data_IF_042843737318
#
_entry.id   IF_042843737318
#
_cell.length_a   1.000
_cell.length_b   1.000
_cell.length_c   1.000
_cell.angle_alpha   90.00
_cell.angle_beta   90.00
_cell.angle_gamma   90.00
#
_symmetry.space_group_name_H-M   'P 1'
#
loop_
_entity.id
_entity.type
_entity.pdbx_description
1 polymer ?
#
# COMPACT_ATOMS: atom_id res chain seq x y z
N UNK A 1 -11.10 38.41 30.07
CA UNK A 1 -10.42 37.22 30.44
C UNK A 1 -10.86 36.28 28.46
N UNK A 2 -9.40 35.74 28.31
CA UNK A 2 -8.86 34.71 27.13
C UNK A 2 -9.90 33.31 28.04
N UNK A 3 -10.57 32.58 27.32
CA UNK A 3 -11.28 31.47 27.73
C UNK A 3 -10.27 30.06 27.92
N UNK A 4 -8.70 30.74 27.85
CA UNK A 4 -7.92 28.99 27.61
C UNK A 4 -8.38 28.00 26.84
N UNK A 5 -8.87 28.37 25.67
CA UNK A 5 -8.84 27.50 24.17
C UNK A 5 -8.00 27.60 23.54
N UNK A 6 -7.63 26.38 22.52
CA UNK A 6 -6.23 26.24 21.77
C UNK A 6 -7.04 24.77 20.73
N UNK A 7 -6.62 24.98 19.59
CA UNK A 7 -6.78 23.90 18.69
C UNK A 7 -5.27 23.63 18.12
N UNK A 8 -5.42 21.91 18.23
CA UNK A 8 -3.83 21.69 17.37
C UNK A 8 -4.80 20.91 16.16
N UNK A 9 -4.74 21.16 14.99
CA UNK A 9 -4.81 19.94 13.82
C UNK A 9 -3.11 18.86 13.45
N UNK A 10 -4.01 17.60 13.68
CA UNK A 10 -2.99 16.57 13.52
C UNK A 10 -3.32 15.37 12.07
N UNK A 11 -2.75 15.77 11.19
CA UNK A 11 -3.06 15.08 9.67
C UNK A 11 -2.40 13.58 10.22
N UNK A 12 -3.81 12.42 9.87
CA UNK A 12 -3.83 11.39 10.14
C UNK A 12 -3.75 10.64 8.37
N UNK A 13 -2.28 9.73 8.50
CA UNK A 13 -2.24 9.05 6.98
C UNK A 13 -3.24 8.11 7.01
N UNK A 14 -2.85 7.36 6.16
CA UNK A 14 -3.90 6.02 6.05
C UNK A 14 -3.82 4.97 7.53
N UNK A 15 -4.62 5.08 8.12
CA UNK A 15 -4.76 4.49 9.46
C UNK A 15 -6.45 3.75 9.85
N UNK A 16 -6.16 2.87 9.98
CA UNK A 16 -7.87 2.41 10.19
C UNK A 16 -7.54 1.52 11.77
N UNK A 17 -8.17 2.10 13.30
CA UNK A 17 -8.10 1.54 14.09
C UNK A 17 -8.14 2.90 15.24
N UNK A 18 -8.02 2.47 16.64
CA UNK A 18 -8.09 3.39 17.71
C UNK A 18 -6.57 3.98 18.08
N UNK A 19 -6.86 5.32 17.66
CA UNK A 19 -5.87 6.03 18.24
C UNK A 19 -6.03 7.02 19.83
N UNK A 20 -5.09 7.05 20.20
CA UNK A 20 -4.77 7.86 21.81
C UNK A 20 -4.31 8.74 21.92
N UNK A 21 -5.49 9.67 22.05
CA UNK A 21 -5.03 11.13 21.81
C UNK A 21 -4.69 11.76 23.23
N UNK A 22 -3.32 12.26 23.75
CA UNK A 22 -2.76 12.93 24.53
C UNK A 22 -2.50 14.24 24.74
N UNK A 23 -3.12 15.11 25.90
CA UNK A 23 -2.69 16.07 26.10
C UNK A 23 -1.99 16.57 27.18
N UNK A 24 -0.97 17.51 27.57
CA UNK A 24 -0.33 18.04 28.74
C UNK A 24 -0.34 19.02 28.93
N UNK A 25 -0.45 19.69 29.76
CA UNK A 25 -0.83 21.42 29.82
C UNK A 25 0.18 21.91 31.44
N UNK A 26 0.68 22.70 31.55
CA UNK A 26 1.25 23.09 32.84
C UNK A 26 1.22 24.11 32.83
N UNK A 27 1.24 24.94 33.93
CA UNK A 27 1.94 26.67 34.15
C UNK A 27 3.10 26.43 34.98
N UNK A 28 3.38 27.52 36.00
CA UNK A 28 4.25 27.95 36.80
C UNK A 28 3.89 26.93 38.19
N UNK A 29 2.74 26.75 38.71
CA UNK A 29 2.19 26.37 39.81
C UNK A 29 1.37 25.37 39.59
N UNK A 30 0.49 25.19 38.50
CA UNK A 30 -0.22 23.84 38.45
C UNK A 30 -0.23 22.92 36.98
N UNK A 31 -0.13 21.29 36.87
CA UNK A 31 -0.20 20.98 36.28
C UNK A 31 -1.41 19.81 35.55
N UNK A 32 -1.59 19.47 34.09
CA UNK A 32 -2.65 19.07 33.89
C UNK A 32 -2.49 17.82 32.70
N UNK A 33 -3.52 16.88 32.68
CA UNK A 33 -3.43 16.20 31.88
C UNK A 33 -4.67 15.42 31.27
N UNK A 34 -5.17 14.79 29.77
CA UNK A 34 -6.37 14.07 29.87
C UNK A 34 -5.72 13.27 28.52
N UNK A 35 -6.29 12.33 28.11
CA UNK A 35 -6.24 11.10 27.02
C UNK A 35 -7.87 10.93 26.68
N UNK A 36 -7.78 10.72 25.25
CA UNK A 36 -9.01 10.81 24.89
C UNK A 36 -8.58 9.48 23.68
N UNK A 37 -9.97 8.20 23.21
CA UNK A 37 -9.78 7.11 22.25
C UNK A 37 -10.89 8.14 20.99
N UNK A 38 -10.06 7.99 19.80
CA UNK A 38 -10.67 8.45 18.73
C UNK A 38 -10.59 7.24 17.56
N UNK A 39 -11.92 6.61 17.03
CA UNK A 39 -11.91 5.47 16.16
C UNK A 39 -11.38 6.44 15.10
N UNK A 40 -10.61 5.90 13.78
CA UNK A 40 -10.39 6.31 12.62
C UNK A 40 -10.80 4.72 11.66
N UNK A 41 -11.67 4.78 10.57
CA UNK A 41 -12.17 3.64 10.27
C UNK A 41 -12.04 4.26 8.74
N UNK A 42 -11.65 3.77 7.99
CA UNK A 42 -12.35 3.70 6.25
C UNK A 42 -13.31 2.79 6.23
N UNK A 43 -14.46 3.70 5.41
CA UNK A 43 -15.65 2.53 4.83
C UNK A 43 -15.15 1.52 4.05
N UNK A 44 -14.20 1.60 3.44
CA UNK A 44 -13.54 0.32 2.89
C UNK A 44 -12.52 -0.07 2.64
N UNK A 45 -11.83 -0.90 3.49
CA UNK A 45 -10.58 -1.32 3.16
C UNK A 45 -9.93 -1.77 2.03
N UNK A 46 -9.15 -1.44 1.72
CA UNK A 46 -8.24 -2.32 -0.11
C UNK A 46 -6.94 -2.65 0.47
N UNK A 47 -6.57 -4.19 0.73
CA UNK A 47 -5.57 -4.21 0.52
C UNK A 47 -4.42 -5.86 0.05
N UNK A 48 -3.34 -5.07 -1.00
CA UNK A 48 -2.56 -5.82 -1.75
C UNK A 48 -1.55 -6.73 -1.13
N UNK A 49 -1.70 -7.80 -0.72
CA UNK A 49 -0.93 -8.71 -0.52
C UNK A 49 0.04 -9.19 -2.13
N UNK A 50 1.02 -8.90 -1.65
CA UNK A 50 2.77 -9.01 -2.77
C UNK A 50 3.73 -9.66 -2.31
N UNK A 51 4.41 -10.61 -2.89
CA UNK A 51 5.69 -11.12 -2.69
C UNK A 51 6.80 -10.19 -2.33
N UNK A 52 7.39 -10.47 -1.34
CA UNK A 52 8.82 -10.01 -1.00
C UNK A 52 9.46 -9.06 -2.28
N UNK A 53 9.59 -10.16 -3.20
CA UNK A 53 10.22 -9.80 -4.30
C UNK A 53 9.68 -10.64 -5.73
N UNK A 54 9.70 -10.09 -6.56
CA UNK A 54 9.86 -10.98 -8.33
C UNK A 54 11.60 -11.19 -8.82
N UNK A 55 11.53 -12.10 -9.41
CA UNK A 55 12.99 -12.10 -10.62
C UNK A 55 12.39 -11.41 -11.71
N UNK A 56 13.50 -11.02 -12.40
CA UNK A 56 12.96 -10.75 -13.42
C UNK A 56 12.36 -11.99 -14.77
N UNK A 57 11.20 -11.59 -15.24
CA UNK A 57 10.52 -12.86 -16.12
C UNK A 57 9.15 -13.93 -15.49
N UNK A 58 9.54 -13.37 -14.16
CA UNK A 58 8.52 -14.32 -13.05
C UNK A 58 6.72 -13.76 -13.57
N UNK A 59 5.92 -14.70 -13.24
CA UNK A 59 4.58 -14.34 -13.81
C UNK A 59 3.59 -14.71 -11.95
N UNK A 60 2.63 -14.14 -11.98
CA UNK A 60 2.38 -14.43 -10.42
C UNK A 60 1.08 -13.86 -10.06
N UNK A 61 0.33 -14.24 -9.39
CA UNK A 61 -0.84 -13.62 -9.11
C UNK A 61 -1.27 -12.98 -7.48
N UNK A 62 -0.90 -11.31 -7.54
CA UNK A 62 -1.41 -10.74 -6.41
C UNK A 62 -2.74 -10.66 -5.79
N UNK A 63 -3.06 -11.09 -4.70
CA UNK A 63 -4.57 -10.94 -4.03
C UNK A 63 -4.56 -9.89 -3.19
N UNK A 64 -5.46 -8.61 -3.61
CA UNK A 64 -6.40 -7.60 -3.31
C UNK A 64 -7.29 -7.78 -2.91
N UNK A 65 -7.23 -7.55 -1.31
CA UNK A 65 -8.41 -8.01 -0.61
C UNK A 65 -9.00 -6.63 -0.03
N UNK A 66 -10.86 -6.86 -0.65
CA UNK A 66 -11.39 -5.58 -0.64
C UNK A 66 -12.22 -6.11 0.85
N UNK A 67 -12.77 -5.49 1.83
CA UNK A 67 -13.27 -4.72 2.68
C UNK A 67 -14.36 -4.35 2.92
N UNK A 68 -15.45 -4.38 3.08
CA UNK A 68 -16.51 -3.31 3.19
C UNK A 68 -16.62 -3.17 4.78
N UNK A 69 -16.58 -1.93 5.62
CA UNK A 69 -16.61 -1.67 6.70
C UNK A 69 -18.04 -1.24 7.04
N UNK A 70 -19.35 -0.96 6.50
CA UNK A 70 -19.60 -0.03 6.56
C UNK A 70 -21.27 -0.50 6.57
N UNK A 71 -22.17 -0.15 6.87
CA UNK A 71 -23.15 -1.29 7.04
C UNK A 71 -24.23 -1.12 6.17
N UNK A 72 -23.84 -0.98 4.95
CA UNK A 72 -24.39 -0.54 3.73
C UNK A 72 -23.71 -1.31 2.64
N UNK A 73 -24.47 -1.50 1.59
CA UNK A 73 -23.87 -2.58 0.96
C UNK A 73 -23.36 -1.26 -0.55
N UNK A 74 -21.85 -1.67 -1.19
CA UNK A 74 -21.59 -0.92 -1.60
C UNK A 74 -21.09 -1.17 -3.10
N UNK A 75 -21.05 -0.39 -3.77
CA UNK A 75 -20.27 -1.07 -5.61
C UNK A 75 -19.08 -0.32 -5.65
N UNK A 76 -17.97 -1.17 -6.14
CA UNK A 76 -16.77 -0.34 -6.36
C UNK A 76 -16.11 -0.70 -7.85
N UNK A 77 -15.94 0.29 -7.98
CA UNK A 77 -14.78 0.23 -9.17
C UNK A 77 -13.67 0.43 -9.13
N UNK A 78 -13.03 -0.93 -9.60
CA UNK A 78 -11.66 -1.02 -9.19
C UNK A 78 -10.72 -0.91 -10.37
N UNK A 79 -9.54 0.01 -10.38
CA UNK A 79 -9.06 0.77 -11.88
C UNK A 79 -7.53 0.30 -11.35
N UNK A 80 -7.12 -0.70 -11.63
CA UNK A 80 -5.63 -0.87 -11.54
C UNK A 80 -4.86 -0.79 -12.56
N UNK A 81 -3.14 -0.28 -12.57
CA UNK A 81 -2.43 0.62 -12.89
C UNK A 81 -1.00 -0.16 -12.32
N UNK A 82 0.00 -0.28 -13.74
CA UNK A 82 1.43 -1.14 -13.13
C UNK A 82 2.28 0.09 -13.84
N UNK A 83 3.67 0.39 -12.76
CA UNK A 83 4.71 0.85 -13.34
C UNK A 83 5.97 0.17 -13.01
N UNK A 84 6.56 1.25 -13.94
CA UNK A 84 8.16 0.34 -13.74
C UNK A 84 8.66 -1.25 -14.23
N UNK A 85 9.06 -1.85 -13.71
CA UNK A 85 9.32 -3.31 -14.80
C UNK A 85 8.30 -4.64 -13.89
N UNK A 86 6.96 -3.79 -13.67
CA UNK A 86 5.69 -4.61 -13.51
C UNK A 86 4.89 -4.22 -14.43
N UNK A 87 4.35 -5.53 -14.95
CA UNK A 87 3.28 -5.42 -15.99
C UNK A 87 2.01 -6.08 -15.71
N UNK A 88 0.64 -5.49 -15.69
CA UNK A 88 -0.57 -6.22 -15.13
C UNK A 88 -0.87 -7.19 -16.46
N UNK A 89 -1.09 -8.48 -16.08
CA UNK A 89 -1.72 -9.15 -17.46
C UNK A 89 -2.83 -9.63 -17.53
N UNK A 90 -3.94 -9.22 -16.28
CA UNK A 90 -5.37 -9.25 -16.33
C UNK A 90 -6.40 -8.06 -16.99
N UNK A 91 -7.44 -8.61 -17.33
CA UNK A 91 -8.29 -7.80 -18.17
C UNK A 91 -8.79 -6.29 -16.94
N UNK A 92 -10.02 -5.77 -17.22
CA UNK A 92 -10.68 -4.70 -16.85
C UNK A 92 -11.34 -5.58 -16.14
N UNK A 93 -11.61 -5.06 -14.47
CA UNK A 93 -12.23 -5.46 -13.53
C UNK A 93 -13.96 -5.29 -13.46
N UNK A 94 -14.68 -5.82 -13.70
CA UNK A 94 -16.10 -4.86 -13.87
C UNK A 94 -16.10 -4.77 -12.55
N UNK A 95 -17.29 -3.44 -11.90
CA UNK A 95 -17.83 -3.54 -10.54
C UNK A 95 -18.03 -4.42 -9.94
N UNK A 96 -17.72 -4.54 -8.81
CA UNK A 96 -18.10 -5.23 -8.02
C UNK A 96 -18.65 -5.01 -6.65
N UNK A 97 -19.85 -5.49 -6.17
CA UNK A 97 -21.00 -5.64 -5.50
C UNK A 97 -20.67 -6.28 -3.94
N UNK A 98 -20.17 -5.16 -3.06
CA UNK A 98 -20.00 -5.68 -1.75
C UNK A 98 -21.15 -5.49 -0.65
N UNK A 99 -21.47 -6.35 -0.36
CA UNK A 99 -22.57 -6.46 0.97
C UNK A 99 -22.02 -5.80 1.97
N UNK A 100 -22.99 -5.39 3.10
CA UNK A 100 -22.15 -4.87 4.62
C UNK A 100 -21.62 -5.71 5.04
N UNK A 101 -20.33 -5.64 5.54
CA UNK A 101 -19.18 -5.83 6.49
C UNK A 101 -18.55 -7.73 5.63
N UNK A 102 -18.79 -7.81 4.33
CA UNK A 102 -18.32 -8.79 3.73
C UNK A 102 -16.77 -8.19 2.83
N UNK A 103 -16.17 -9.25 2.71
CA UNK A 103 -14.83 -9.20 1.97
C UNK A 103 -15.14 -9.83 0.29
N UNK A 104 -13.99 -9.61 -0.42
CA UNK A 104 -13.53 -10.25 -1.67
C UNK A 104 -12.32 -9.71 -1.53
N UNK A 105 -11.69 -11.15 -2.53
CA UNK A 105 -10.35 -11.33 -2.91
C UNK A 105 -10.65 -10.70 -4.44
N UNK A 106 -10.13 -9.92 -4.83
CA UNK A 106 -9.73 -9.93 -6.08
C UNK A 106 -7.55 -10.06 -6.86
N UNK A 107 -7.80 -11.65 -7.91
CA UNK A 107 -6.63 -11.77 -7.95
C UNK A 107 -6.06 -11.72 -9.27
N UNK A 108 -4.74 -10.36 -9.05
CA UNK A 108 -4.47 -9.57 -9.99
C UNK A 108 -3.46 -10.22 -11.10
N UNK A 109 -3.74 -10.54 -11.73
CA UNK A 109 -2.13 -11.29 -12.93
C UNK A 109 -1.19 -10.18 -12.81
N UNK A 110 0.02 -10.87 -12.84
CA UNK A 110 1.35 -10.11 -13.15
C UNK A 110 2.47 -10.76 -13.78
N UNK A 111 2.92 -9.76 -14.37
CA UNK A 111 4.43 -9.63 -14.72
C UNK A 111 5.65 -9.03 -14.10
N UNK A 112 6.44 -9.83 -13.75
CA UNK A 112 8.35 -8.73 -13.77
C UNK A 112 8.60 -8.44 -15.14
N UNK A 113 8.72 -7.57 -15.64
CA UNK A 113 9.54 -7.35 -16.97
C UNK A 113 10.80 -7.25 -16.77
N UNK A 114 12.03 -7.92 -17.61
CA UNK A 114 13.03 -8.44 -17.85
C UNK A 114 13.93 -7.22 -17.11
N UNK A 115 14.52 -6.96 -16.33
CA UNK A 115 15.94 -6.50 -15.47
C UNK A 115 17.05 -6.02 -16.77
N UNK A 116 17.19 -5.08 -17.18
CA UNK A 116 18.19 -5.04 -18.12
C UNK A 116 19.93 -5.04 -17.56
N UNK A 117 20.35 -6.49 -17.37
CA UNK A 117 21.72 -7.04 -17.72
C UNK A 117 22.52 -6.98 -18.89
N UNK A 118 22.94 -5.97 -19.74
CA UNK A 118 22.96 -5.69 -20.79
C UNK A 118 24.97 -6.52 -20.08
N UNK A 119 25.53 -7.37 -20.04
CA UNK A 119 26.41 -7.76 -20.30
C UNK A 119 27.41 -7.41 -21.39
N UNK A 120 28.32 -5.91 -21.59
CA UNK A 120 29.08 -5.79 -22.44
C UNK A 120 30.65 -6.50 -22.31
N UNK A 121 30.61 -7.91 -22.48
CA UNK A 121 31.86 -8.76 -22.96
C UNK A 121 32.22 -8.46 -23.95
N UNK A 122 33.43 -7.62 -24.14
CA UNK A 122 34.07 -7.85 -24.35
C UNK A 122 35.04 -9.05 -24.86
N UNK A 123 34.69 -9.62 -26.07
CA UNK A 123 35.09 -10.99 -25.92
C UNK A 123 36.70 -10.30 -26.00
N UNK A 124 38.29 -10.67 -25.61
CA UNK A 124 39.73 -10.23 -25.26
C UNK A 124 39.64 -11.78 -26.57
N UNK A 125 39.67 -11.69 -27.79
CA UNK A 125 40.39 -13.15 -28.63
C UNK A 125 42.24 -13.19 -28.05
N UNK A 126 42.32 -14.37 -27.58
CA UNK A 126 43.53 -14.79 -27.15
C UNK A 126 44.18 -15.59 -28.25
N UNK A 127 44.78 -14.96 -29.62
CA UNK A 127 44.98 -15.16 -30.84
C UNK A 127 46.52 -16.03 -29.60
N UNK A 128 46.64 -17.19 -29.63
CA UNK A 128 47.80 -17.90 -29.54
C UNK A 128 48.82 -18.45 -30.55
N UNK A 129 49.67 -17.48 -30.51
CA UNK A 129 51.00 -17.42 -31.24
C UNK A 129 51.70 -18.67 -31.50
N UNK A 130 51.80 -19.02 -32.98
CA UNK A 130 52.70 -20.22 -33.34
C UNK A 130 54.02 -20.45 -33.28
N UNK A 131 54.69 -20.83 -32.14
CA UNK A 131 56.16 -20.90 -32.64
C UNK A 131 56.21 -22.87 -32.50
N UNK A 132 57.10 -23.55 -33.74
CA UNK A 132 57.99 -22.72 -34.41
C UNK A 132 59.22 -24.11 -34.03
#
# INVERSE_FOLDING_TARGET
MSRGEGVVMLPIGDFNGELRVMAQAWTADDFGSSDEKVVVAAPVIAELNTPRFLASGDATRLALDLRNLTDRPQTLNVALSASGLLQLDGAAIPPLQLAPGARSTLFVPVSARDGFWRWSGERHDYRRGSAG
#
